data_IF_323826564931
#
_entry.id   IF_323826564931
#
_cell.length_a   1.000
_cell.length_b   1.000
_cell.length_c   1.000
_cell.angle_alpha   90.00
_cell.angle_beta   90.00
_cell.angle_gamma   90.00
#
_symmetry.space_group_name_H-M   'P 1'
#
loop_
_entity.id
_entity.type
_entity.pdbx_description
1 polymer ?
#
# COMPACT_ATOMS: atom_id res chain seq x y z
N UNK A 1 10.74 -57.09 -3.74
CA UNK A 1 11.77 -56.75 -2.59
C UNK A 1 12.04 -56.10 -1.44
N UNK A 2 12.45 -57.00 -0.72
CA UNK A 2 12.64 -56.43 1.01
C UNK A 2 13.80 -55.32 1.22
N UNK A 3 14.20 -54.19 1.13
CA UNK A 3 15.22 -52.99 1.28
C UNK A 3 15.60 -53.84 2.67
N UNK A 4 16.85 -53.78 3.12
CA UNK A 4 18.09 -54.30 4.01
C UNK A 4 18.23 -53.20 5.30
N UNK A 5 18.09 -53.06 6.27
CA UNK A 5 18.56 -52.11 7.17
C UNK A 5 19.89 -51.09 6.52
N UNK A 6 20.80 -51.93 6.24
CA UNK A 6 22.11 -50.98 5.68
C UNK A 6 22.04 -50.06 4.41
N UNK A 7 20.49 -50.71 3.65
CA UNK A 7 20.47 -49.74 2.27
C UNK A 7 19.38 -48.80 2.66
N UNK A 8 18.69 -48.99 3.90
CA UNK A 8 17.95 -47.71 4.40
C UNK A 8 18.48 -46.52 4.78
N UNK A 9 19.95 -46.57 5.72
CA UNK A 9 20.72 -46.41 6.15
C UNK A 9 21.55 -45.48 5.03
N UNK A 10 21.81 -46.06 3.87
CA UNK A 10 22.51 -45.27 2.72
C UNK A 10 21.54 -44.72 1.85
N UNK A 11 20.34 -44.94 2.18
CA UNK A 11 19.14 -44.46 1.45
C UNK A 11 19.02 -43.18 1.52
N UNK A 12 18.79 -42.93 3.41
CA UNK A 12 18.74 -41.35 4.00
C UNK A 12 19.95 -40.72 3.69
N UNK A 13 21.19 -40.94 3.84
CA UNK A 13 22.05 -40.46 3.20
C UNK A 13 22.08 -39.82 2.10
N UNK A 14 21.73 -40.31 1.14
CA UNK A 14 21.68 -40.37 -0.20
C UNK A 14 20.61 -39.06 -0.33
N UNK A 15 19.77 -38.95 0.29
CA UNK A 15 18.75 -37.73 0.36
C UNK A 15 19.14 -36.95 1.05
N UNK A 16 19.50 -36.43 2.53
CA UNK A 16 19.77 -35.69 3.07
C UNK A 16 21.05 -34.84 2.89
N UNK A 17 21.87 -35.70 2.75
CA UNK A 17 23.69 -35.14 1.90
C UNK A 17 24.08 -35.21 1.43
N UNK A 18 23.82 -35.74 0.46
CA UNK A 18 23.68 -35.74 -1.64
C UNK A 18 22.67 -34.83 -1.81
N UNK A 19 21.46 -34.85 -1.35
CA UNK A 19 20.13 -33.78 -1.97
C UNK A 19 19.42 -34.79 -3.17
N UNK A 20 19.03 -35.99 -3.40
CA UNK A 20 18.76 -36.63 -4.49
C UNK A 20 17.69 -37.03 -4.08
N UNK A 21 16.73 -37.22 -5.02
CA UNK A 21 14.91 -37.36 -4.61
C UNK A 21 14.71 -39.11 -4.43
N UNK A 22 13.76 -38.75 -3.61
CA UNK A 22 13.44 -40.10 -3.16
C UNK A 22 13.34 -41.45 -4.26
N UNK A 23 12.98 -40.30 -5.75
CA UNK A 23 12.58 -41.23 -6.77
C UNK A 23 13.76 -41.84 -7.28
N UNK A 24 15.33 -40.48 -7.48
CA UNK A 24 16.40 -41.53 -8.25
C UNK A 24 17.11 -42.54 -6.95
N UNK A 25 16.65 -42.56 -5.75
CA UNK A 25 17.14 -43.59 -4.95
C UNK A 25 16.15 -44.87 -4.78
N UNK A 26 15.10 -44.42 -5.26
CA UNK A 26 14.12 -45.87 -5.35
C UNK A 26 14.70 -46.56 -6.45
N UNK A 27 14.63 -45.93 -7.75
CA UNK A 27 15.42 -46.41 -8.70
C UNK A 27 16.74 -47.19 -8.52
N UNK A 28 17.85 -46.77 -8.15
CA UNK A 28 19.25 -47.13 -7.70
C UNK A 28 19.36 -48.48 -6.94
N UNK A 29 17.89 -48.63 -5.75
CA UNK A 29 17.18 -49.77 -5.21
C UNK A 29 16.42 -50.46 -5.50
N UNK A 30 15.96 -50.34 -6.96
CA UNK A 30 14.92 -51.69 -7.76
C UNK A 30 13.72 -51.60 -6.86
N UNK A 31 13.88 -50.15 -6.20
CA UNK A 31 12.02 -50.44 -5.45
C UNK A 31 11.46 -49.09 -5.91
N UNK A 32 9.89 -49.37 -5.25
CA UNK A 32 9.05 -48.15 -5.62
C UNK A 32 9.36 -46.81 -4.95
N UNK A 33 8.92 -45.50 -5.86
CA UNK A 33 9.73 -44.61 -4.55
C UNK A 33 8.06 -44.61 -3.47
N UNK A 34 7.02 -45.19 -3.33
CA UNK A 34 5.97 -45.48 -2.56
C UNK A 34 6.76 -46.39 -1.18
N UNK A 35 7.65 -47.20 -1.40
CA UNK A 35 7.95 -48.35 -0.55
C UNK A 35 9.34 -47.37 -0.24
N UNK A 36 9.84 -47.12 -0.72
CA UNK A 36 11.16 -46.07 -0.38
C UNK A 36 10.92 -45.13 0.57
N UNK A 37 9.97 -43.97 0.15
CA UNK A 37 9.37 -42.68 0.66
C UNK A 37 8.83 -44.05 2.14
N UNK A 38 8.04 -44.56 2.64
CA UNK A 38 7.57 -45.30 3.71
C UNK A 38 8.52 -45.76 4.30
N UNK A 39 9.77 -46.23 4.29
CA UNK A 39 10.82 -46.59 5.23
C UNK A 39 11.61 -45.12 5.36
N UNK A 40 11.81 -44.37 4.33
CA UNK A 40 12.58 -42.90 5.04
C UNK A 40 11.58 -42.39 5.96
N UNK A 41 10.46 -42.28 6.19
CA UNK A 41 9.33 -41.65 7.08
C UNK A 41 9.45 -42.20 8.56
N UNK A 42 10.04 -43.44 8.55
CA UNK A 42 10.51 -43.90 9.97
C UNK A 42 11.81 -43.64 10.57
N UNK A 43 12.36 -43.09 9.59
CA UNK A 43 13.45 -42.20 10.50
C UNK A 43 13.25 -40.43 10.96
N UNK A 44 13.74 -39.77 12.08
CA UNK A 44 13.53 -38.84 12.49
C UNK A 44 14.16 -37.90 11.59
N UNK A 45 14.83 -38.38 11.47
CA UNK A 45 16.30 -37.44 10.44
C UNK A 45 15.54 -36.93 9.12
N UNK A 46 14.58 -37.83 8.44
CA UNK A 46 13.83 -37.45 6.86
C UNK A 46 13.04 -36.74 7.48
N UNK A 47 12.13 -36.86 8.77
CA UNK A 47 11.43 -36.05 8.76
C UNK A 47 11.79 -34.78 9.03
N UNK A 48 12.45 -34.51 10.08
CA UNK A 48 13.19 -32.87 10.71
C UNK A 48 13.82 -32.40 9.21
N UNK A 49 14.79 -32.95 8.20
CA UNK A 49 15.18 -32.71 6.92
C UNK A 49 13.94 -32.54 5.77
N UNK A 50 12.99 -32.73 6.19
CA UNK A 50 11.66 -32.05 5.11
C UNK A 50 10.88 -30.99 6.26
N UNK A 51 10.68 -31.02 7.63
CA UNK A 51 10.38 -29.84 8.06
C UNK A 51 10.95 -28.61 8.15
N UNK A 52 12.42 -29.06 7.85
CA UNK A 52 13.36 -28.04 7.55
C UNK A 52 13.05 -27.11 6.14
N UNK A 53 12.89 -28.39 5.16
CA UNK A 53 12.99 -27.30 4.01
C UNK A 53 11.53 -27.13 3.40
N UNK A 54 10.57 -27.39 4.09
CA UNK A 54 9.03 -27.04 4.46
C UNK A 54 9.15 -25.13 5.17
N UNK A 55 9.66 -25.29 5.97
CA UNK A 55 9.90 -24.16 6.94
C UNK A 55 10.42 -22.97 6.01
N UNK A 56 12.00 -23.50 5.43
CA UNK A 56 12.23 -22.64 4.48
C UNK A 56 11.62 -22.07 3.06
N UNK A 57 10.58 -23.23 2.56
CA UNK A 57 9.93 -22.94 1.53
C UNK A 57 8.76 -21.75 1.78
N UNK A 58 8.25 -21.83 3.01
CA UNK A 58 7.53 -21.05 3.68
C UNK A 58 7.76 -19.47 3.66
N UNK A 59 9.24 -19.36 4.32
CA UNK A 59 10.35 -18.21 4.30
C UNK A 59 10.83 -17.57 2.67
N UNK A 60 11.03 -18.22 2.11
CA UNK A 60 11.42 -18.08 0.33
C UNK A 60 10.06 -17.52 -0.13
N UNK A 61 8.49 -18.23 0.01
CA UNK A 61 7.52 -17.48 -0.27
C UNK A 61 7.42 -16.21 0.14
N UNK A 62 7.17 -15.89 1.54
CA UNK A 62 6.81 -14.67 2.18
C UNK A 62 7.70 -13.54 1.80
N UNK A 63 9.46 -13.69 1.36
CA UNK A 63 10.30 -13.02 0.82
C UNK A 63 9.71 -12.82 -0.64
N UNK A 64 9.60 -13.91 -1.74
CA UNK A 64 9.11 -14.01 -3.00
C UNK A 64 7.82 -12.95 -2.80
N UNK A 65 6.50 -13.06 -2.30
CA UNK A 65 5.85 -11.90 -2.30
C UNK A 65 5.88 -10.35 -1.79
N UNK A 66 7.10 -10.41 -0.48
CA UNK A 66 7.69 -8.94 -0.04
C UNK A 66 8.18 -8.69 -1.33
N UNK A 67 9.13 -9.10 -2.03
CA UNK A 67 10.05 -8.32 -3.19
C UNK A 67 8.91 -8.26 -4.68
N UNK A 68 8.31 -8.87 -4.86
CA UNK A 68 6.97 -8.85 -5.48
C UNK A 68 6.21 -7.45 -5.63
N UNK A 69 5.26 -7.22 -4.17
CA UNK A 69 4.65 -6.16 -3.93
C UNK A 69 5.65 -5.32 -3.83
N UNK A 70 6.90 -4.99 -3.66
CA UNK A 70 7.85 -4.02 -3.96
C UNK A 70 8.17 -3.78 -5.55
N UNK A 71 8.13 -5.06 -6.05
CA UNK A 71 7.84 -4.40 -7.25
C UNK A 71 8.92 -4.95 -8.64
N UNK A 72 10.07 -5.81 -7.55
CA UNK A 72 11.08 -6.77 -8.16
C UNK A 72 10.60 -7.81 -9.63
N UNK A 73 11.01 -7.77 -10.91
CA UNK A 73 10.71 -8.71 -11.66
C UNK A 73 11.41 -10.00 -10.74
N UNK A 74 10.34 -11.14 -11.62
CA UNK A 74 10.33 -12.46 -11.15
C UNK A 74 11.71 -13.53 -11.85
N UNK A 75 12.70 -12.97 -12.68
CA UNK A 75 14.00 -13.18 -12.81
C UNK A 75 15.29 -12.38 -12.00
N UNK A 76 14.45 -11.37 -10.62
CA UNK A 76 16.00 -10.98 -10.17
C UNK A 76 15.07 -11.65 -8.41
N UNK A 77 13.92 -11.64 -8.35
CA UNK A 77 13.54 -12.24 -7.09
C UNK A 77 14.08 -13.78 -7.02
N UNK A 78 14.19 -14.87 -8.58
CA UNK A 78 14.46 -15.86 -8.65
C UNK A 78 16.02 -16.34 -8.14
N UNK A 79 16.91 -15.48 -8.98
CA UNK A 79 18.04 -15.27 -8.47
C UNK A 79 18.38 -14.78 -6.89
N UNK A 80 17.91 -13.99 -6.35
CA UNK A 80 18.44 -13.72 -5.18
C UNK A 80 18.42 -14.63 -4.14
N UNK A 81 16.52 -15.52 -4.11
CA UNK A 81 16.62 -16.22 -3.47
C UNK A 81 16.64 -17.58 -4.04
N UNK A 82 17.75 -17.99 -5.02
CA UNK A 82 18.65 -19.27 -5.68
C UNK A 82 16.90 -20.00 -5.45
N UNK A 83 15.78 -19.43 -6.43
CA UNK A 83 14.73 -20.15 -6.47
C UNK A 83 14.14 -20.32 -8.29
N UNK A 84 13.70 -21.63 -8.57
CA UNK A 84 13.10 -21.28 -10.03
C UNK A 84 12.06 -20.51 -10.45
N UNK A 85 12.83 -19.94 -11.71
CA UNK A 85 11.69 -18.68 -12.01
C UNK A 85 10.39 -18.99 -12.04
N UNK A 86 9.91 -20.16 -12.41
CA UNK A 86 8.13 -20.64 -12.53
C UNK A 86 8.19 -20.64 -11.41
N UNK A 87 8.79 -21.00 -9.92
CA UNK A 87 8.28 -21.58 -8.59
C UNK A 87 7.81 -19.87 -8.37
N UNK A 88 8.88 -19.06 -8.33
CA UNK A 88 8.36 -17.35 -8.12
C UNK A 88 7.06 -16.99 -8.75
N UNK A 89 6.67 -17.35 -10.35
CA UNK A 89 6.00 -16.99 -10.90
C UNK A 89 4.55 -17.46 -10.74
N UNK A 90 4.45 -18.71 -9.90
CA UNK A 90 3.47 -19.34 -9.59
C UNK A 90 2.86 -18.84 -8.25
N UNK A 91 4.09 -18.99 -7.30
CA UNK A 91 3.45 -17.86 -5.74
C UNK A 91 3.31 -16.76 -6.35
N UNK A 92 3.72 -15.63 -7.12
CA UNK A 92 3.21 -14.16 -7.28
C UNK A 92 1.86 -14.41 -7.86
N UNK A 93 1.40 -15.29 -8.67
CA UNK A 93 -0.06 -15.51 -9.58
C UNK A 93 -0.92 -16.20 -8.40
N UNK A 94 -0.69 -16.87 -7.04
CA UNK A 94 -1.69 -16.77 -6.14
C UNK A 94 -1.95 -16.17 -5.34
N UNK A 95 -1.07 -14.86 -5.24
CA UNK A 95 -1.88 -13.83 -4.27
C UNK A 95 -1.68 -12.94 -5.27
N UNK A 96 -2.17 -13.02 -6.75
CA UNK A 96 -2.92 -11.90 -7.75
C UNK A 96 -1.80 -10.61 -8.01
N UNK A 97 -0.64 -11.11 -7.90
CA UNK A 97 0.49 -10.41 -8.21
C UNK A 97 0.67 -10.49 -9.43
N UNK A 98 0.45 -9.73 -10.72
CA UNK A 98 0.71 -10.02 -11.95
C UNK A 98 2.38 -9.66 -12.56
N UNK A 99 2.94 -11.15 -12.36
CA UNK A 99 4.50 -11.48 -12.41
C UNK A 99 4.55 -11.06 -14.13
N UNK A 100 3.51 -11.46 -15.31
CA UNK A 100 4.04 -11.04 -16.49
C UNK A 100 4.61 -9.59 -17.04
N UNK A 101 4.17 -8.60 -15.59
CA UNK A 101 4.82 -6.91 -15.89
C UNK A 101 6.37 -7.25 -16.26
N UNK A 102 6.57 -7.84 -17.89
CA UNK A 102 8.16 -6.99 -17.55
C UNK A 102 8.56 -5.56 -16.93
N UNK A 103 8.98 -5.34 -15.97
CA UNK A 103 10.17 -4.57 -15.54
C UNK A 103 10.52 -3.65 -16.37
N UNK A 104 10.37 -2.50 -16.83
CA UNK A 104 10.72 -1.90 -17.89
C UNK A 104 10.34 -2.19 -19.06
N UNK A 105 9.32 -1.15 -19.62
CA UNK A 105 9.26 -1.23 -21.23
C UNK A 105 9.04 0.36 -21.91
N UNK A 106 8.59 1.09 -20.86
CA UNK A 106 8.12 2.28 -21.80
C UNK A 106 8.72 3.55 -21.11
N UNK A 107 10.00 4.19 -20.52
CA UNK A 107 10.33 5.35 -20.62
C UNK A 107 10.40 6.42 -21.87
N UNK A 108 9.69 7.15 -21.17
CA UNK A 108 9.12 8.33 -22.28
C UNK A 108 10.25 9.49 -22.31
N UNK A 109 10.89 9.55 -23.65
CA UNK A 109 11.95 9.97 -23.89
C UNK A 109 11.36 11.96 -23.97
N UNK A 110 12.60 12.47 -23.11
CA UNK A 110 12.65 14.11 -22.43
C UNK A 110 12.48 14.45 -23.36
N UNK A 111 13.02 14.27 -24.71
CA UNK A 111 13.16 15.46 -25.99
C UNK A 111 11.99 15.05 -26.66
N UNK A 112 11.35 14.21 -27.22
CA UNK A 112 9.90 14.28 -28.10
C UNK A 112 9.15 13.51 -27.42
N UNK A 113 9.19 13.25 -26.33
CA UNK A 113 7.45 12.10 -25.51
C UNK A 113 7.63 11.27 -26.35
N UNK A 114 8.37 10.58 -27.08
CA UNK A 114 8.29 9.08 -27.40
C UNK A 114 8.81 7.68 -26.40
N UNK A 115 8.11 6.45 -26.93
CA UNK A 115 8.89 5.32 -26.25
C UNK A 115 10.41 5.28 -26.42
N UNK A 116 10.57 5.39 -25.51
CA UNK A 116 12.41 4.52 -25.27
C UNK A 116 12.29 3.12 -24.99
N UNK A 117 12.78 2.68 -26.03
CA UNK A 117 13.40 0.58 -25.96
C UNK A 117 14.86 1.04 -24.61
N UNK A 118 14.92 -0.08 -23.72
CA UNK A 118 15.98 -0.50 -23.64
C UNK A 118 17.03 -1.26 -24.42
N UNK A 119 17.97 -0.81 -24.95
CA UNK A 119 19.53 -1.69 -25.53
C UNK A 119 19.95 -2.53 -24.65
N UNK A 120 20.60 -3.53 -25.14
CA UNK A 120 21.40 -4.41 -24.63
C UNK A 120 22.55 -3.98 -24.13
N UNK A 121 22.76 -2.95 -24.20
CA UNK A 121 24.20 -1.65 -23.43
C UNK A 121 24.21 -0.75 -22.73
N UNK A 122 23.21 -0.47 -21.99
CA UNK A 122 22.74 -0.19 -20.99
C UNK A 122 22.82 1.55 -21.04
N UNK A 123 22.24 1.96 -22.35
CA UNK A 123 21.31 2.89 -22.80
C UNK A 123 19.97 2.76 -23.32
N UNK A 124 19.45 3.75 -23.31
CA UNK A 124 18.04 3.81 -23.72
C UNK A 124 17.96 4.93 -24.73
N UNK A 125 17.25 4.44 -26.05
CA UNK A 125 17.28 4.75 -27.49
C UNK A 125 15.85 5.10 -27.51
N UNK A 126 15.81 6.39 -28.19
CA UNK A 126 14.34 6.77 -28.40
C UNK A 126 14.05 6.04 -30.01
N UNK A 127 13.05 5.28 -29.90
CA UNK A 127 12.38 5.27 -31.36
C UNK A 127 11.83 6.46 -32.05
N UNK A 128 11.30 7.50 -31.70
CA UNK A 128 10.64 8.42 -31.96
C UNK A 128 11.74 9.44 -32.89
N UNK A 129 13.09 9.80 -31.79
CA UNK A 129 13.57 10.37 -32.36
C UNK A 129 15.56 10.44 -32.34
N UNK A 130 15.62 8.88 -32.24
CA UNK A 130 17.10 7.97 -31.79
C UNK A 130 17.80 8.90 -31.06
N UNK A 131 16.93 9.89 -29.45
CA UNK A 131 18.09 10.31 -28.95
C UNK A 131 18.66 8.68 -27.82
N UNK A 132 19.95 9.39 -27.35
CA UNK A 132 20.29 8.15 -26.82
C UNK A 132 20.16 9.37 -25.12
N UNK A 133 20.04 7.96 -24.02
CA UNK A 133 20.21 8.63 -23.05
C UNK A 133 21.05 8.07 -21.97
N UNK A 134 22.08 8.85 -21.42
CA UNK A 134 23.08 7.96 -20.55
C UNK A 134 22.61 8.92 -19.01
N UNK A 135 22.86 8.35 -18.60
CA UNK A 135 22.99 8.77 -16.89
C UNK A 135 23.98 9.35 -16.59
N UNK A 136 23.63 10.40 -15.85
CA UNK A 136 24.92 11.23 -15.65
C UNK A 136 26.38 10.27 -15.58
N UNK A 137 26.12 9.47 -13.84
CA UNK A 137 26.60 9.09 -13.23
C UNK A 137 26.03 7.30 -13.04
N UNK A 138 27.01 6.53 -13.27
CA UNK A 138 26.67 4.80 -12.99
C UNK A 138 26.73 4.88 -11.62
N UNK A 139 25.52 4.06 -11.20
CA UNK A 139 25.51 3.72 -9.65
C UNK A 139 26.52 1.92 -9.98
N UNK A 140 27.13 2.25 -8.51
CA UNK A 140 28.13 1.00 -8.43
C UNK A 140 27.47 -0.07 -8.89
N UNK A 141 26.36 -0.44 -8.42
CA UNK A 141 25.43 -1.46 -8.16
C UNK A 141 24.82 -1.65 -10.06
N UNK A 142 25.04 -2.89 -10.58
CA UNK A 142 24.63 -2.94 -11.87
C UNK A 142 22.69 -3.01 -11.27
N UNK A 143 22.34 -3.52 -10.40
CA UNK A 143 21.10 -4.58 -10.01
C UNK A 143 19.98 -2.91 -10.04
N UNK A 144 20.66 -1.78 -9.40
CA UNK A 144 19.63 -0.26 -9.45
C UNK A 144 19.02 -0.04 -10.38
N UNK A 145 19.89 -0.39 -11.43
CA UNK A 145 19.76 0.14 -13.11
C UNK A 145 18.42 -0.80 -13.48
N UNK A 146 18.03 -2.14 -12.88
CA UNK A 146 17.37 -2.69 -13.02
C UNK A 146 15.57 -2.52 -12.56
N UNK A 147 15.94 -1.57 -11.32
CA UNK A 147 14.52 -1.70 -10.69
C UNK A 147 13.94 -0.22 -11.28
N UNK A 148 12.76 -0.75 -11.33
CA UNK A 148 11.82 0.21 -11.73
C UNK A 148 12.24 1.79 -11.55
N UNK A 149 11.17 2.49 -12.06
CA UNK A 149 12.10 3.73 -11.83
C UNK A 149 11.40 4.62 -10.81
N UNK A 150 10.22 3.84 -10.24
CA UNK A 150 9.18 4.15 -9.06
C UNK A 150 9.89 3.67 -7.46
N UNK A 151 10.93 3.21 -7.87
CA UNK A 151 11.41 2.33 -6.98
C UNK A 151 13.34 2.91 -6.25
N UNK A 152 13.60 3.99 -7.49
CA UNK A 152 14.71 4.32 -6.82
C UNK A 152 14.97 5.54 -5.46
N UNK A 153 13.60 6.30 -5.45
CA UNK A 153 13.70 6.66 -4.24
C UNK A 153 13.37 6.10 -3.20
N UNK A 154 13.61 5.92 -1.86
CA UNK A 154 13.17 5.01 -0.64
C UNK A 154 11.82 4.94 -0.90
N UNK A 155 11.20 4.28 0.13
CA UNK A 155 10.05 4.06 0.33
C UNK A 155 9.23 4.81 0.78
N UNK A 156 9.24 6.29 0.73
CA UNK A 156 8.42 7.34 0.97
C UNK A 156 6.85 6.89 0.80
N UNK A 157 6.49 6.22 -0.64
CA UNK A 157 5.16 5.25 -0.59
C UNK A 157 4.93 4.48 1.00
N UNK A 158 5.60 3.46 1.54
CA UNK A 158 5.02 2.94 2.72
C UNK A 158 5.36 3.47 3.65
N UNK A 159 6.89 4.62 4.27
CA UNK A 159 6.80 5.94 4.55
C UNK A 159 5.33 6.54 5.14
N UNK A 160 4.84 7.32 3.93
CA UNK A 160 3.88 8.15 3.43
C UNK A 160 2.39 7.36 4.05
N UNK A 161 2.54 5.78 3.88
CA UNK A 161 1.19 5.32 4.10
C UNK A 161 1.28 5.50 5.79
N UNK A 162 2.00 5.07 6.58
CA UNK A 162 1.94 5.24 7.73
C UNK A 162 1.49 6.89 8.33
N UNK A 163 2.49 7.61 8.23
CA UNK A 163 1.98 8.95 7.78
C UNK A 163 0.34 9.16 7.74
N UNK A 164 0.09 9.21 6.37
CA UNK A 164 -0.98 9.72 5.94
C UNK A 164 -2.40 8.60 6.40
N UNK A 165 -2.07 7.60 6.95
CA UNK A 165 -3.27 6.42 7.29
C UNK A 165 -3.50 7.21 8.90
N UNK A 166 -2.17 7.40 10.16
CA UNK A 166 -2.86 8.19 10.98
C UNK A 166 -3.32 9.25 11.07
N UNK A 167 -2.82 10.34 10.09
CA UNK A 167 -3.13 11.78 10.17
C UNK A 167 -4.78 11.69 9.51
N UNK A 168 -5.06 10.47 8.96
CA UNK A 168 -6.50 10.48 8.07
C UNK A 168 -7.47 10.39 9.38
N UNK A 169 -6.88 8.94 9.85
CA UNK A 169 -7.86 8.27 10.87
C UNK A 169 -7.65 9.90 11.93
N UNK A 170 -6.76 11.01 12.64
CA UNK A 170 -7.31 12.03 13.24
C UNK A 170 -7.84 12.83 12.33
N UNK A 171 -8.21 13.12 11.09
CA UNK A 171 -9.60 14.05 10.29
C UNK A 171 -8.43 14.70 9.69
N UNK A 172 -7.70 14.49 9.59
CA UNK A 172 -6.59 15.56 8.46
C UNK A 172 -6.79 15.69 7.15
N UNK A 173 -6.80 16.60 6.47
CA UNK A 173 -6.99 17.08 5.00
C UNK A 173 -5.97 16.52 4.12
N UNK A 174 -5.99 16.17 2.77
CA UNK A 174 -5.20 15.80 2.18
C UNK A 174 -3.67 16.97 1.50
N UNK A 175 -3.62 18.68 2.23
CA UNK A 175 -3.23 19.33 2.06
C UNK A 175 -2.27 19.05 3.06
N UNK A 176 -2.92 19.09 4.06
CA UNK A 176 -2.42 18.95 5.58
C UNK A 176 -1.00 17.83 5.43
N UNK A 177 -1.65 16.81 4.87
CA UNK A 177 -0.89 15.07 5.00
C UNK A 177 0.23 15.49 4.38
N UNK A 178 -0.10 16.27 3.25
CA UNK A 178 0.97 16.75 1.94
C UNK A 178 2.08 17.55 2.22
N UNK A 179 1.70 18.44 3.05
CA UNK A 179 2.15 18.98 3.93
C UNK A 179 3.68 18.90 4.90
N UNK A 180 2.95 17.89 5.68
CA UNK A 180 3.50 17.32 6.70
C UNK A 180 5.19 16.23 6.29
N UNK A 181 3.84 15.64 4.83
CA UNK A 181 5.33 14.70 4.45
C UNK A 181 6.35 15.22 3.78
N UNK A 182 6.11 16.67 3.02
CA UNK A 182 7.07 17.22 2.60
C UNK A 182 8.22 17.90 3.33
N UNK A 183 7.45 18.41 4.66
CA UNK A 183 8.16 19.08 5.45
C UNK A 183 9.23 17.94 6.58
N UNK A 184 8.74 16.68 6.62
CA UNK A 184 9.77 15.85 6.92
C UNK A 184 11.01 15.40 5.99
N UNK A 185 10.63 16.19 4.81
CA UNK A 185 11.00 15.49 3.44
C UNK A 185 11.19 14.01 2.89
N UNK A 186 9.84 13.33 3.27
CA UNK A 186 9.48 12.47 2.74
C UNK A 186 9.04 12.94 1.18
N UNK A 187 9.97 12.13 0.30
CA UNK A 187 9.60 12.23 -1.28
C UNK A 187 8.78 11.50 -2.01
N UNK A 188 8.12 11.89 -2.98
CA UNK A 188 7.34 10.96 -3.79
C UNK A 188 8.73 9.52 -4.05
N UNK A 189 7.64 8.50 -4.15
CA UNK A 189 8.17 7.21 -5.47
C UNK A 189 9.01 7.78 -6.49
N UNK A 190 9.30 9.28 -6.93
CA UNK A 190 9.57 9.61 -8.00
C UNK A 190 10.68 11.11 -7.75
N UNK A 191 10.69 11.05 -6.67
CA UNK A 191 11.99 12.19 -5.52
C UNK A 191 11.23 13.84 -5.54
N UNK A 192 9.70 13.25 -6.00
CA UNK A 192 9.10 14.55 -6.37
C UNK A 192 8.57 14.96 -4.60
N UNK A 193 8.08 16.42 -4.39
CA UNK A 193 7.37 16.59 -3.56
C UNK A 193 5.79 15.99 -3.82
N UNK A 194 5.58 15.61 -2.59
CA UNK A 194 3.51 15.48 -2.21
C UNK A 194 2.49 16.54 -2.67
N UNK A 195 1.90 16.37 -3.54
CA UNK A 195 0.92 16.87 -3.77
C UNK A 195 -0.62 16.34 -4.21
N UNK A 196 -1.77 16.82 -3.67
CA UNK A 196 -3.03 16.46 -3.83
C UNK A 196 -3.53 15.37 -4.54
N UNK A 197 -2.72 15.93 -5.74
CA UNK A 197 -2.98 14.61 -6.83
C UNK A 197 -1.97 13.00 -6.98
N UNK A 198 -0.98 13.29 -6.53
CA UNK A 198 -0.04 12.47 -6.38
C UNK A 198 -0.44 11.16 -5.69
N UNK A 199 -0.72 12.25 -4.24
CA UNK A 199 -1.08 11.37 -2.90
C UNK A 199 -2.48 10.71 -2.90
N UNK A 200 -3.87 11.16 -4.13
CA UNK A 200 -4.88 11.27 -4.14
C UNK A 200 -4.46 9.84 -4.75
N UNK A 201 -3.84 9.26 -5.93
CA UNK A 201 -3.12 8.73 -6.94
C UNK A 201 -2.87 7.32 -6.31
N UNK A 202 -1.81 7.49 -5.19
CA UNK A 202 -1.43 6.66 -4.61
C UNK A 202 -2.40 5.99 -3.72
N UNK A 203 -3.10 6.31 -2.97
CA UNK A 203 -4.12 6.08 -2.32
C UNK A 203 -5.18 5.24 -2.89
N UNK A 204 -5.99 5.36 -4.11
CA UNK A 204 -6.40 4.74 -4.98
C UNK A 204 -5.76 3.72 -5.82
N UNK A 205 -4.38 3.64 -5.69
CA UNK A 205 -3.37 2.29 -5.93
C UNK A 205 -3.48 1.55 -5.44
N UNK A 206 -3.55 1.94 -3.88
CA UNK A 206 -3.35 0.93 -3.11
C UNK A 206 -4.30 0.40 -2.12
N UNK A 207 -6.10 0.27 -3.09
CA UNK A 207 -6.99 0.30 -2.51
C UNK A 207 -7.81 1.35 -1.05
N UNK A 208 -6.57 1.87 -0.76
CA UNK A 208 -6.81 2.56 0.40
C UNK A 208 -8.28 3.84 0.36
N UNK A 209 -9.60 2.99 -0.43
CA UNK A 209 -10.57 3.68 0.30
C UNK A 209 -10.25 4.87 0.57
N UNK A 210 -10.86 6.17 -0.21
CA UNK A 210 -11.06 7.22 0.17
C UNK A 210 -12.21 6.90 1.24
N UNK A 211 -12.16 7.37 2.81
CA UNK A 211 -13.11 7.47 3.37
C UNK A 211 -14.22 7.74 3.44
N UNK A 212 -14.59 8.27 2.53
CA UNK A 212 -16.39 8.96 2.45
C UNK A 212 -16.47 8.72 4.28
N UNK A 213 -16.60 9.77 5.11
CA UNK A 213 -16.75 9.64 6.34
C UNK A 213 -17.55 8.39 6.67
N UNK A 214 -17.73 7.77 7.43
CA UNK A 214 -18.31 6.38 7.74
C UNK A 214 -19.67 6.82 7.23
N UNK A 215 -20.05 5.73 5.97
CA UNK A 215 -21.05 6.77 5.10
C UNK A 215 -22.90 6.54 5.71
N UNK A 216 -22.90 5.17 6.83
CA UNK A 216 -24.15 5.24 7.56
C UNK A 216 -24.17 5.93 8.34
N UNK A 217 -22.88 6.05 9.07
CA UNK A 217 -23.33 7.48 10.49
C UNK A 217 -23.54 8.61 9.45
N UNK A 218 -23.17 9.54 8.43
CA UNK A 218 -23.23 10.50 8.00
C UNK A 218 -24.79 10.54 7.39
N UNK A 219 -25.21 9.61 6.97
CA UNK A 219 -26.66 8.77 6.39
C UNK A 219 -27.43 9.00 7.58
N UNK A 220 -27.27 8.61 9.05
CA UNK A 220 -27.75 8.59 10.01
C UNK A 220 -28.43 9.82 10.73
N UNK A 221 -27.17 10.48 10.96
CA UNK A 221 -26.78 11.75 11.63
C UNK A 221 -28.02 12.58 11.10
N UNK A 222 -27.72 12.81 8.96
CA UNK A 222 -28.14 13.79 8.31
C UNK A 222 -29.86 13.09 8.30
N UNK A 223 -29.89 12.23 8.38
CA UNK A 223 -31.41 12.16 8.55
C UNK A 223 -32.04 12.39 9.45
N UNK A 224 -31.61 11.91 11.18
CA UNK A 224 -32.32 12.79 12.15
C UNK A 224 -32.07 14.21 12.56
N UNK A 225 -30.88 14.66 11.62
CA UNK A 225 -31.27 16.68 12.24
C UNK A 225 -32.25 17.00 10.96
N UNK A 226 -32.34 16.14 9.92
CA UNK A 226 -32.93 16.72 8.48
C UNK A 226 -35.16 16.53 9.37
N UNK A 227 -35.02 15.35 9.88
CA UNK A 227 -36.56 14.95 10.63
C UNK A 227 -36.68 15.67 11.69
N UNK A 228 -35.74 16.49 12.72
CA UNK A 228 -35.69 17.66 13.32
C UNK A 228 -35.88 19.21 12.86
N UNK A 229 -35.65 19.24 11.82
CA UNK A 229 -36.54 20.35 10.82
C UNK A 229 -34.73 21.23 11.05
N UNK A 230 -34.08 20.71 11.05
CA UNK A 230 -32.57 21.75 11.37
C UNK A 230 -32.07 22.16 9.83
N UNK A 231 -31.27 23.36 10.16
CA UNK A 231 -30.84 23.80 9.17
C UNK A 231 -29.86 23.18 8.24
N UNK A 232 -29.87 23.11 6.62
CA UNK A 232 -29.21 22.18 6.17
C UNK A 232 -28.13 22.58 5.66
N UNK A 233 -27.61 24.05 6.59
CA UNK A 233 -25.90 24.74 6.51
C UNK A 233 -25.68 24.16 8.66
N UNK A 234 -26.58 24.49 9.16
CA UNK A 234 -26.48 23.84 10.63
C UNK A 234 -25.64 22.35 10.40
N UNK A 235 -26.29 21.45 9.94
CA UNK A 235 -26.27 19.93 9.45
C UNK A 235 -24.64 19.64 8.90
N UNK A 236 -24.14 21.00 7.94
CA UNK A 236 -23.16 20.75 7.24
C UNK A 236 -21.96 21.16 8.17
N UNK A 237 -22.62 22.17 9.42
CA UNK A 237 -21.39 22.51 10.16
C UNK A 237 -21.00 21.37 11.03
N UNK A 238 -22.29 20.84 11.42
CA UNK A 238 -22.52 19.89 12.18
C UNK A 238 -21.17 18.43 11.90
N UNK A 239 -21.55 18.05 10.77
CA UNK A 239 -20.55 17.00 10.47
C UNK A 239 -19.57 17.19 10.26
N UNK A 240 -18.85 18.43 9.52
CA UNK A 240 -17.85 19.19 9.63
C UNK A 240 -17.18 19.32 10.98
N UNK A 241 -17.65 19.59 12.30
CA UNK A 241 -17.38 19.43 13.54
C UNK A 241 -16.93 17.94 13.94
N UNK A 242 -17.94 17.26 13.83
CA UNK A 242 -17.54 15.67 13.88
C UNK A 242 -16.55 15.37 13.02
N UNK A 243 -16.07 15.79 12.16
CA UNK A 243 -15.03 15.18 11.21
C UNK A 243 -15.31 14.17 10.07
N UNK A 244 -16.79 14.20 9.83
CA UNK A 244 -17.56 13.74 8.71
C UNK A 244 -17.20 13.95 7.62
N UNK A 245 -16.50 13.84 6.89
CA UNK A 245 -15.94 14.40 5.41
C UNK A 245 -17.02 13.66 4.00
N UNK A 246 -17.16 14.22 3.05
CA UNK A 246 -18.13 13.91 2.09
C UNK A 246 -17.52 13.10 1.10
N UNK A 247 -17.77 12.28 0.75
CA UNK A 247 -17.26 11.06 -0.23
C UNK A 247 -15.47 11.05 -0.69
N UNK A 248 -15.74 12.52 -1.25
CA UNK A 248 -13.86 13.18 -1.84
C UNK A 248 -13.19 13.53 -0.67
N UNK A 249 -13.67 13.47 0.61
CA UNK A 249 -13.03 14.12 1.60
C UNK A 249 -12.57 15.19 1.50
N UNK A 250 -14.11 16.23 1.01
CA UNK A 250 -13.94 17.18 1.48
C UNK A 250 -15.04 17.76 2.75
N UNK A 251 -14.97 18.92 3.20
CA UNK A 251 -16.18 19.56 4.38
C UNK A 251 -17.52 19.57 3.69
N UNK A 252 -18.52 19.15 4.26
CA UNK A 252 -19.88 19.10 3.85
C UNK A 252 -19.92 20.77 3.66
N UNK A 253 -20.82 21.25 2.39
CA UNK A 253 -21.07 22.62 1.95
C UNK A 253 -23.08 22.48 2.18
N UNK A 254 -23.90 23.86 2.30
CA UNK A 254 -25.14 23.61 2.12
C UNK A 254 -26.10 22.49 0.80
N UNK A 255 -24.94 22.90 0.06
CA UNK A 255 -25.43 22.44 -1.61
C UNK A 255 -24.97 20.94 -1.43
N UNK A 256 -23.61 20.43 -0.67
CA UNK A 256 -23.50 18.98 -0.72
C UNK A 256 -24.96 17.91 0.29
N UNK A 257 -24.90 18.83 1.06
CA UNK A 257 -25.52 18.11 1.96
C UNK A 257 -27.50 18.17 1.18
N UNK A 258 -27.50 19.01 0.68
CA UNK A 258 -28.93 19.14 -0.39
C UNK A 258 -29.01 17.77 -1.28
N UNK A 259 -27.70 17.63 -2.22
CA UNK A 259 -27.32 16.55 -2.86
C UNK A 259 -27.04 14.96 -2.08
N UNK A 260 -26.79 15.02 -1.15
CA UNK A 260 -27.25 13.99 -0.33
C UNK A 260 -28.24 13.72 0.03
N UNK A 261 -29.86 14.30 0.59
CA UNK A 261 -30.48 14.40 1.28
C UNK A 261 -31.64 13.82 -0.19
N UNK A 262 -31.34 14.66 -1.29
CA UNK A 262 -31.74 13.73 -2.65
C UNK A 262 -31.50 12.28 -3.04
N UNK A 263 -30.05 11.58 -2.85
CA UNK A 263 -29.73 10.74 -3.25
C UNK A 263 -30.01 9.73 -1.90
N UNK A 264 -30.17 10.15 -0.77
CA UNK A 264 -31.29 9.50 0.20
C UNK A 264 -32.94 9.05 -0.02
N UNK A 265 -33.02 10.14 -0.83
CA UNK A 265 -34.52 10.39 -0.89
C UNK A 265 -35.66 10.82 0.05
N UNK A 266 -34.81 11.60 0.85
CA UNK A 266 -35.18 12.56 1.76
C UNK A 266 -36.35 14.04 1.35
N UNK A 267 -37.64 13.79 1.67
CA UNK A 267 -37.61 15.12 1.30
C UNK A 267 -37.70 16.31 2.13
N UNK A 268 -37.01 17.53 1.82
CA UNK A 268 -36.45 18.71 3.16
C UNK A 268 -37.82 19.39 2.80
N UNK A 269 -38.98 19.26 3.71
CA UNK A 269 -39.53 20.13 4.02
C UNK A 269 -39.31 21.21 4.32
N UNK A 270 -40.53 21.87 3.55
CA UNK A 270 -40.35 23.80 3.56
C UNK A 270 -40.57 24.48 4.97
N UNK A 271 -41.29 23.91 5.95
CA UNK A 271 -42.02 24.14 6.94
C UNK A 271 -41.32 24.78 8.48
N UNK A 272 -41.70 25.45 9.11
CA UNK A 272 -40.71 26.57 10.37
C UNK A 272 -39.89 26.35 10.61
N UNK A 273 -38.54 27.03 10.29
CA UNK A 273 -37.07 26.51 10.32
C UNK A 273 -36.53 26.65 11.81
N UNK A 274 -36.14 26.18 12.41
CA UNK A 274 -35.34 25.98 14.34
C UNK A 274 -34.00 25.97 13.83
N UNK A 275 -33.43 26.98 14.39
CA UNK A 275 -31.99 27.45 14.18
C UNK A 275 -31.30 26.77 15.28
N UNK A 276 -30.07 25.90 15.17
CA UNK A 276 -29.24 25.40 16.31
C UNK A 276 -28.91 26.50 16.97
N UNK A 277 -29.17 27.97 16.74
CA UNK A 277 -28.66 28.90 17.77
C UNK A 277 -29.47 28.66 19.05
N UNK A 278 -30.81 27.85 19.34
CA UNK A 278 -31.72 28.26 20.15
C UNK A 278 -30.84 27.29 21.55
N UNK A 279 -29.98 26.20 21.10
CA UNK A 279 -29.95 25.33 21.95
C UNK A 279 -28.79 25.59 22.86
N UNK A 280 -28.33 27.00 22.80
CA UNK A 280 -26.81 26.92 23.41
C UNK A 280 -26.73 27.87 24.53
N UNK A 281 -27.75 27.55 25.49
CA UNK A 281 -27.84 28.18 26.88
C UNK A 281 -27.59 26.89 28.17
N UNK A 282 -27.30 25.30 27.64
CA UNK A 282 -26.61 24.43 28.82
C UNK A 282 -26.25 23.20 28.01
N UNK A 283 -24.82 23.93 27.60
CA UNK A 283 -23.84 22.67 27.73
C UNK A 283 -22.70 22.91 28.40
N UNK A 284 -21.60 22.11 29.11
CA UNK A 284 -20.94 22.52 29.67
C UNK A 284 -19.44 22.71 29.28
N UNK A 285 -18.92 22.88 27.83
CA UNK A 285 -18.44 22.44 27.22
C UNK A 285 -18.01 24.06 26.17
N UNK A 286 -19.19 24.95 26.32
CA UNK A 286 -19.41 26.16 25.41
C UNK A 286 -18.50 27.25 26.76
N UNK A 287 -18.44 27.42 27.83
CA UNK A 287 -17.53 28.06 29.03
C UNK A 287 -16.17 27.75 28.50
N UNK A 288 -15.99 26.36 27.83
CA UNK A 288 -14.36 25.71 27.88
C UNK A 288 -13.80 26.60 26.25
N UNK A 289 -14.67 26.25 25.71
CA UNK A 289 -14.48 26.89 23.99
C UNK A 289 -13.90 28.59 24.31
N UNK A 290 -14.72 29.20 24.92
CA UNK A 290 -15.09 30.40 25.50
C UNK A 290 -13.64 31.02 25.81
N UNK A 291 -13.07 30.11 26.80
CA UNK A 291 -11.67 30.49 27.55
C UNK A 291 -10.75 29.96 26.66
N UNK A 292 -11.06 29.10 25.98
CA UNK A 292 -9.74 28.73 24.73
C UNK A 292 -9.67 29.98 23.55
N UNK A 293 -10.70 30.32 23.08
CA UNK A 293 -10.78 31.94 22.63
C UNK A 293 -10.22 32.72 22.80
N UNK A 294 -10.26 32.80 24.18
CA UNK A 294 -9.82 34.13 24.49
C UNK A 294 -8.16 34.07 24.91
N UNK A 295 -7.43 32.64 25.60
CA UNK A 295 -6.21 32.80 25.71
C UNK A 295 -5.73 32.66 24.04
N UNK A 296 -6.33 32.43 22.84
CA UNK A 296 -4.92 32.34 21.60
C UNK A 296 -5.94 33.90 21.16
N UNK A 297 -6.86 34.42 21.67
CA UNK A 297 -6.76 36.16 21.42
C UNK A 297 -5.32 36.76 22.28
N UNK A 298 -5.56 36.58 23.42
CA UNK A 298 -4.41 37.06 24.29
C UNK A 298 -2.75 36.40 24.11
N UNK A 299 -2.89 35.82 23.71
CA UNK A 299 -1.56 34.81 22.42
C UNK A 299 -0.88 35.71 21.24
N UNK A 300 -2.44 36.01 20.53
CA UNK A 300 -2.16 36.64 19.43
C UNK A 300 -1.62 38.15 19.58
N UNK A 301 -2.15 38.96 20.68
CA UNK A 301 -1.82 40.51 20.94
C UNK A 301 -0.46 39.79 21.32
N UNK A 302 0.07 39.20 22.22
CA UNK A 302 1.20 39.23 22.59
C UNK A 302 2.55 38.72 21.39
N UNK A 303 2.18 38.56 20.39
CA UNK A 303 3.04 37.80 19.13
C UNK A 303 3.02 39.36 18.13
N UNK A 304 1.99 39.81 18.02
CA UNK A 304 2.11 40.76 17.07
C UNK A 304 3.09 41.88 16.89
N UNK A 305 4.53 41.54 16.45
CA UNK A 305 5.36 42.69 15.66
C UNK A 305 4.86 44.13 15.10
N UNK A 306 5.50 44.91 15.64
CA UNK A 306 4.17 46.18 14.76
C UNK A 306 5.50 46.21 13.77
N UNK A 307 4.13 46.48 12.68
CA UNK A 307 4.58 46.46 11.44
C UNK A 307 5.35 48.16 11.11
N UNK A 308 6.59 47.92 10.38
CA UNK A 308 7.35 49.03 10.24
C UNK A 308 6.59 50.18 9.63
#
# INVERSE_FOLDING_TARGET
MRVTKEQKLIALDLVISQGKTVSEVAKKFGVTKQSMFQHLKKFPEYNEFHERKRIKGIEDRKNVLAMGREGYSQTVIARELGLAPMTVRAWLLEDGIDATLKGNDDLTCPACNGVMKKQDMFFWQCNSCGSEWWPKEAPADTDDWTRPWRIRYGDGGKEMLGIATRMRSEGYSSEEICKVLNDQGIKTPRGEEWTKQNLSQQFRRRGIVSRGGDRAKIEAVTRTLVEKGVYLKDIAIRLNSEGLMNEHGNKWTKSGISLLCQRMGIEVKRRKKISLKSDCVIHPWVADETARLEKNRAWRRSHDVPSL
#
